data_IF_847390783603
#
_entry.id   IF_847390783603
#
_cell.length_a   1.000
_cell.length_b   1.000
_cell.length_c   1.000
_cell.angle_alpha   90.00
_cell.angle_beta   90.00
_cell.angle_gamma   90.00
#
_symmetry.space_group_name_H-M   'P 1'
#
loop_
_entity.id
_entity.type
_entity.pdbx_description
1 polymer ?
#
# COMPACT_ATOMS: atom_id res chain seq x y z
N UNK A 1 -25.19 13.81 28.08
CA UNK A 1 -24.47 12.85 26.67
C UNK A 1 -25.79 11.96 25.89
N UNK A 2 -26.15 12.63 25.20
CA UNK A 2 -27.31 11.80 23.89
C UNK A 2 -26.89 10.79 23.17
N UNK A 3 -27.27 9.49 23.34
CA UNK A 3 -26.67 8.56 21.83
C UNK A 3 -27.69 8.91 20.82
N UNK A 4 -27.43 9.67 19.76
CA UNK A 4 -28.01 9.37 18.90
C UNK A 4 -28.30 8.17 18.08
N UNK A 5 -29.29 7.24 18.49
CA UNK A 5 -29.54 6.33 17.98
C UNK A 5 -29.97 5.73 16.30
N UNK A 6 -28.98 5.25 15.81
CA UNK A 6 -29.54 4.85 14.05
C UNK A 6 -30.66 4.27 13.58
N UNK A 7 -31.52 4.27 12.79
CA UNK A 7 -32.71 3.17 12.86
C UNK A 7 -31.87 2.52 11.81
N UNK A 8 -32.15 0.95 12.23
CA UNK A 8 -31.51 0.01 11.18
C UNK A 8 -32.49 -0.11 10.07
N UNK A 9 -31.21 0.34 9.08
CA UNK A 9 -32.00 0.13 7.48
C UNK A 9 -31.93 -1.34 7.18
N UNK A 10 -32.97 -1.55 6.91
CA UNK A 10 -33.15 -2.89 6.40
C UNK A 10 -32.81 -3.50 4.70
N UNK A 11 -31.66 -3.12 4.42
CA UNK A 11 -30.85 -3.01 2.92
C UNK A 11 -30.59 -4.48 3.01
N UNK A 12 -31.56 -5.86 2.39
CA UNK A 12 -31.11 -6.59 2.01
C UNK A 12 -30.67 -7.34 0.69
N UNK A 13 -30.38 -6.23 -0.01
CA UNK A 13 -29.77 -6.48 -1.86
C UNK A 13 -28.55 -6.42 -1.72
N UNK A 14 -27.87 -5.36 -1.17
CA UNK A 14 -26.16 -5.68 -1.23
C UNK A 14 -25.67 -6.48 0.11
N UNK A 15 -25.84 -7.83 0.38
CA UNK A 15 -25.38 -8.43 1.18
C UNK A 15 -23.63 -8.60 1.36
N UNK A 16 -22.82 -7.78 1.43
CA UNK A 16 -21.16 -8.09 1.47
C UNK A 16 -20.51 -8.46 0.18
N UNK A 17 -19.44 -7.50 0.51
CA UNK A 17 -18.81 -7.50 -1.47
C UNK A 17 -17.98 -8.31 -1.86
N UNK A 18 -18.64 -10.05 -1.87
CA UNK A 18 -17.87 -11.02 -2.77
C UNK A 18 -17.48 -10.95 -4.08
N UNK A 19 -16.13 -10.94 -4.25
CA UNK A 19 -16.00 -11.36 -5.23
C UNK A 19 -16.24 -12.67 -5.90
N UNK A 20 -16.58 -13.17 -7.72
CA UNK A 20 -17.40 -13.63 -7.92
C UNK A 20 -16.16 -14.54 -8.72
N UNK A 21 -15.55 -13.85 -8.81
CA UNK A 21 -13.96 -14.56 -10.10
C UNK A 21 -12.73 -13.95 -9.27
N UNK A 22 -12.02 -14.97 -8.73
CA UNK A 22 -11.02 -14.15 -8.10
C UNK A 22 -9.55 -14.58 -8.91
N UNK A 23 -8.28 -13.80 -9.43
CA UNK A 23 -7.17 -14.07 -10.08
C UNK A 23 -6.76 -15.66 -9.88
N UNK A 24 -6.34 -16.10 -10.98
CA UNK A 24 -5.50 -17.89 -10.83
C UNK A 24 -4.13 -17.18 -10.19
N UNK A 25 -3.74 -15.94 -11.08
CA UNK A 25 -2.24 -16.28 -10.71
C UNK A 25 -1.67 -15.24 -10.14
N UNK A 26 -2.01 -14.10 -9.61
CA UNK A 26 -1.40 -13.14 -8.95
C UNK A 26 -2.70 -12.34 -7.77
N UNK A 27 -2.62 -12.19 -6.81
CA UNK A 27 -3.75 -11.16 -5.95
C UNK A 27 -4.18 -11.98 -4.86
N UNK A 28 -4.23 -13.36 -5.25
CA UNK A 28 -5.31 -14.48 -4.08
C UNK A 28 -4.31 -14.73 -3.43
N UNK A 29 -4.70 -15.09 -1.94
CA UNK A 29 -4.24 -16.05 -1.14
C UNK A 29 -3.46 -16.74 -1.52
N UNK A 30 -1.90 -17.39 -0.90
CA UNK A 30 -1.42 -18.40 -1.59
C UNK A 30 -1.61 -19.46 -0.60
N UNK A 31 -0.94 -20.80 -0.43
CA UNK A 31 -0.79 -21.89 0.20
C UNK A 31 -0.27 -21.74 1.29
N UNK A 32 0.87 -21.00 1.62
CA UNK A 32 1.60 -20.60 2.65
C UNK A 32 1.02 -20.51 4.22
N UNK A 33 1.11 -20.75 5.23
CA UNK A 33 0.53 -20.59 6.28
C UNK A 33 1.43 -19.24 7.09
N UNK A 34 0.84 -18.58 7.34
CA UNK A 34 1.03 -16.97 8.01
C UNK A 34 1.32 -17.53 9.48
N UNK A 35 2.01 -16.70 10.09
CA UNK A 35 2.04 -16.05 11.06
C UNK A 35 2.39 -14.89 11.50
N UNK A 36 1.38 -14.41 12.66
CA UNK A 36 1.88 -12.72 13.21
C UNK A 36 2.81 -12.74 13.82
N UNK A 37 4.15 -12.53 13.82
CA UNK A 37 4.79 -11.93 15.19
C UNK A 37 4.86 -10.40 15.56
N UNK A 38 5.13 -10.22 16.89
CA UNK A 38 5.01 -9.37 17.06
C UNK A 38 6.50 -8.58 17.76
N UNK A 39 6.81 -7.51 18.27
CA UNK A 39 8.17 -6.78 18.71
C UNK A 39 7.38 -5.86 19.11
N UNK A 40 8.38 -5.19 20.61
CA UNK A 40 7.78 -3.71 20.77
C UNK A 40 8.05 -2.50 19.56
N UNK A 41 7.61 -1.72 19.79
CA UNK A 41 7.95 -0.64 18.66
C UNK A 41 9.13 0.68 20.01
N UNK A 42 10.27 0.60 18.73
CA UNK A 42 11.14 1.51 19.77
C UNK A 42 10.53 3.12 20.10
N UNK A 43 9.83 3.75 19.54
CA UNK A 43 9.25 4.83 19.87
C UNK A 43 8.65 4.69 21.17
N UNK A 44 8.53 5.37 22.40
CA UNK A 44 7.79 4.88 23.66
C UNK A 44 6.29 5.45 23.40
N UNK A 45 6.32 6.60 22.56
CA UNK A 45 4.97 7.15 22.13
C UNK A 45 4.20 6.72 20.80
N UNK A 46 4.36 5.30 20.59
CA UNK A 46 3.82 4.21 19.23
C UNK A 46 3.02 4.31 20.23
N UNK A 47 1.43 4.06 19.36
CA UNK A 47 0.12 3.19 19.72
C UNK A 47 -0.34 2.33 20.05
N UNK A 48 1.13 1.19 19.18
CA UNK A 48 1.01 -0.06 18.76
C UNK A 48 2.28 -0.84 18.80
N UNK A 49 2.43 -1.89 19.21
CA UNK A 49 3.85 -2.71 18.90
C UNK A 49 3.86 -2.50 16.78
N UNK A 50 4.88 -3.57 16.73
CA UNK A 50 5.25 -3.47 15.41
C UNK A 50 4.95 -5.03 15.31
N UNK A 51 4.20 -5.35 14.07
CA UNK A 51 3.63 -6.52 13.33
C UNK A 51 4.33 -6.99 12.31
N UNK A 52 4.84 -8.06 12.49
CA UNK A 52 5.78 -9.26 11.48
C UNK A 52 4.90 -10.21 11.26
N UNK A 53 4.63 -10.07 9.54
CA UNK A 53 3.64 -11.42 9.03
C UNK A 53 4.85 -12.37 8.24
N UNK A 54 5.07 -13.44 8.71
CA UNK A 54 5.73 -14.25 8.32
C UNK A 54 5.27 -15.35 7.93
N UNK A 55 5.95 -15.97 6.52
CA UNK A 55 5.56 -17.41 5.53
C UNK A 55 6.31 -18.40 6.41
N UNK A 56 5.42 -19.53 7.31
CA UNK A 56 6.30 -20.63 7.52
C UNK A 56 7.33 -20.82 6.65
N UNK A 57 7.37 -20.62 5.77
CA UNK A 57 8.88 -21.23 4.73
C UNK A 57 10.00 -20.30 5.40
N UNK A 58 9.89 -19.11 5.90
CA UNK A 58 11.40 -18.16 6.18
C UNK A 58 11.62 -18.55 7.28
N UNK A 59 13.07 -19.17 7.15
CA UNK A 59 13.52 -19.67 8.28
C UNK A 59 15.18 -19.32 7.89
N UNK A 60 16.07 -19.73 8.88
CA UNK A 60 17.51 -19.48 8.92
C UNK A 60 18.20 -19.59 7.51
N UNK A 61 17.69 -20.88 6.65
CA UNK A 61 18.76 -20.83 5.82
C UNK A 61 17.99 -20.93 4.03
N UNK A 62 16.32 -20.07 4.51
CA UNK A 62 15.62 -19.68 3.80
C UNK A 62 14.91 -18.40 4.02
N UNK A 63 15.47 -17.61 3.84
CA UNK A 63 15.27 -16.19 4.36
C UNK A 63 14.10 -15.19 3.37
N UNK A 64 12.90 -14.86 3.53
CA UNK A 64 12.11 -14.28 2.72
C UNK A 64 12.48 -12.79 2.31
N UNK A 65 12.20 -12.24 1.50
CA UNK A 65 12.43 -10.84 0.75
C UNK A 65 11.25 -10.13 1.82
N UNK A 66 11.60 -9.46 2.28
CA UNK A 66 10.87 -8.12 2.63
C UNK A 66 9.94 -6.93 2.33
N UNK A 67 8.72 -6.81 2.53
CA UNK A 67 7.69 -5.41 2.40
C UNK A 67 7.47 -5.01 3.16
N UNK A 68 7.79 -3.83 3.17
CA UNK A 68 8.10 -2.95 4.44
C UNK A 68 6.51 -2.01 4.08
N UNK A 69 5.61 -1.99 4.82
CA UNK A 69 4.41 -1.36 4.70
C UNK A 69 3.78 -0.16 5.91
N UNK A 70 4.06 1.20 5.07
CA UNK A 70 3.94 2.44 5.95
C UNK A 70 1.89 2.65 5.90
N UNK A 71 1.14 2.65 6.66
CA UNK A 71 -0.29 2.92 6.96
C UNK A 71 0.01 4.09 6.77
N UNK A 72 -1.97 4.52 6.05
CA UNK A 72 -2.36 5.86 6.18
C UNK A 72 -2.26 6.45 7.40
N UNK A 73 -3.05 8.07 7.56
CA UNK A 73 -3.37 8.50 9.35
C UNK A 73 -4.58 7.71 9.47
N UNK A 74 -3.64 7.59 11.11
CA UNK A 74 -4.76 6.75 11.95
C UNK A 74 -5.33 5.18 11.90
N UNK A 75 -4.18 5.18 10.66
CA UNK A 75 -4.59 3.64 10.47
C UNK A 75 -3.54 2.96 11.21
N UNK A 76 -3.09 3.19 12.38
CA UNK A 76 -2.53 2.53 13.15
C UNK A 76 -2.43 1.08 13.77
N UNK A 77 -3.29 0.56 13.46
CA UNK A 77 -4.28 -0.86 13.96
C UNK A 77 -3.53 -1.46 12.46
N UNK A 78 -3.00 -2.72 12.31
CA UNK A 78 -2.50 -3.53 11.30
C UNK A 78 -3.70 -3.86 10.66
N UNK A 79 -4.79 -4.76 11.32
CA UNK A 79 -6.14 -4.82 11.03
C UNK A 79 -6.80 -4.23 9.58
N UNK A 80 -6.67 -3.05 10.04
CA UNK A 80 -7.08 -1.89 8.67
C UNK A 80 -6.55 -2.72 6.99
N UNK A 81 -5.40 -3.23 7.04
CA UNK A 81 -4.74 -3.94 6.33
C UNK A 81 -4.30 -5.53 5.69
N UNK A 82 -5.08 -6.20 7.42
CA UNK A 82 -4.30 -7.29 7.90
C UNK A 82 -4.60 -8.40 6.06
N UNK A 83 -5.55 -8.34 5.20
CA UNK A 83 -5.80 -9.52 4.70
C UNK A 83 -4.84 -8.80 3.36
N UNK A 84 -4.33 -7.72 3.09
CA UNK A 84 -3.36 -7.51 2.08
C UNK A 84 -1.92 -7.94 2.37
N UNK A 85 -2.12 -7.90 3.70
CA UNK A 85 -0.24 -8.45 4.53
C UNK A 85 -0.60 -9.77 4.66
N UNK A 86 -1.61 -10.60 4.95
CA UNK A 86 -1.42 -12.13 4.68
C UNK A 86 -1.40 -12.47 3.64
N UNK A 87 -1.88 -11.70 2.52
CA UNK A 87 -2.18 -11.90 1.33
C UNK A 87 -0.88 -12.26 0.41
N UNK A 88 0.02 -11.19 1.21
CA UNK A 88 1.65 -11.44 0.73
C UNK A 88 1.98 -12.42 1.77
N UNK A 89 2.26 -12.07 2.69
CA UNK A 89 2.89 -13.24 2.82
C UNK A 89 2.65 -14.71 3.17
N UNK A 90 1.35 -15.12 2.68
CA UNK A 90 0.83 -16.60 1.86
C UNK A 90 1.25 -16.61 1.07
N UNK A 91 2.07 -15.43 0.59
CA UNK A 91 2.95 -15.74 -0.91
C UNK A 91 4.62 -16.44 -1.56
N UNK A 92 5.37 -16.23 0.29
CA UNK A 92 6.10 -16.71 0.48
C UNK A 92 7.04 -15.00 0.70
N UNK A 93 6.57 -13.66 1.05
CA UNK A 93 7.33 -12.76 0.99
C UNK A 93 6.86 -12.19 3.00
N UNK A 94 7.78 -11.57 3.88
CA UNK A 94 7.81 -10.94 4.92
C UNK A 94 7.21 -9.99 4.84
N UNK A 95 6.35 -9.48 5.52
CA UNK A 95 6.15 -8.28 5.69
C UNK A 95 5.36 -7.49 6.85
N UNK A 96 6.42 -6.41 7.29
CA UNK A 96 6.85 -5.39 8.09
C UNK A 96 5.72 -4.04 8.36
N UNK A 97 4.85 -4.35 9.10
CA UNK A 97 3.89 -3.36 9.47
C UNK A 97 4.36 -2.57 10.87
N UNK A 98 4.22 -1.32 10.58
CA UNK A 98 5.14 0.11 12.07
C UNK A 98 3.66 1.04 12.04
N UNK A 99 3.38 0.48 13.44
CA UNK A 99 2.58 2.11 13.82
C UNK A 99 3.50 3.24 13.99
N UNK A 100 2.79 3.80 13.57
CA UNK A 100 3.23 5.30 14.01
C UNK A 100 2.36 6.69 14.87
N UNK A 101 2.63 7.35 15.26
CA UNK A 101 1.56 8.13 16.53
C UNK A 101 0.91 8.72 15.13
N UNK A 102 -0.19 9.40 15.75
CA UNK A 102 -0.98 10.45 15.11
C UNK A 102 -0.22 11.91 15.54
N UNK A 103 0.55 12.50 16.56
CA UNK A 103 1.06 13.46 17.08
C UNK A 103 2.43 13.49 16.39
N UNK A 104 2.94 14.57 16.81
CA UNK A 104 3.93 15.07 16.17
C UNK A 104 4.53 15.87 14.80
N UNK A 105 5.93 15.91 14.30
CA UNK A 105 6.21 16.34 13.19
C UNK A 105 5.84 15.30 11.85
N UNK A 106 6.28 15.88 10.55
CA UNK A 106 5.95 14.88 9.11
C UNK A 106 7.64 14.23 9.80
N UNK A 107 8.61 14.88 9.52
CA UNK A 107 9.89 13.99 10.24
C UNK A 107 10.13 13.11 11.13
N UNK A 108 9.21 13.22 12.72
CA UNK A 108 9.11 12.51 13.54
C UNK A 108 8.26 11.42 13.65
N UNK A 109 7.45 11.44 12.53
CA UNK A 109 6.77 10.01 11.75
C UNK A 109 7.43 9.55 10.87
N UNK A 110 8.20 10.23 10.18
CA UNK A 110 9.05 9.17 9.24
C UNK A 110 9.97 8.11 10.00
N UNK A 111 10.24 9.06 10.81
CA UNK A 111 11.85 8.46 11.90
C UNK A 111 10.99 7.33 12.70
N UNK A 112 10.00 7.40 13.04
CA UNK A 112 8.90 6.04 13.75
C UNK A 112 9.09 4.66 13.03
N UNK A 113 8.45 5.06 11.65
CA UNK A 113 8.37 4.40 11.02
C UNK A 113 9.55 3.59 10.02
N UNK A 114 10.70 4.25 10.44
CA UNK A 114 11.69 3.76 9.60
C UNK A 114 12.54 3.35 11.49
N UNK A 115 12.52 3.32 12.17
CA UNK A 115 12.99 3.07 13.51
C UNK A 115 12.05 1.38 13.59
N UNK A 116 11.19 1.33 13.63
CA UNK A 116 10.45 0.79 14.06
C UNK A 116 10.21 -0.71 12.81
N UNK A 117 10.92 -0.41 11.19
CA UNK A 117 11.16 -1.49 10.06
C UNK A 117 12.57 -1.79 11.04
N UNK A 118 13.97 -0.85 11.42
CA UNK A 118 14.99 -1.18 11.68
C UNK A 118 14.84 -2.41 13.09
N UNK A 119 13.73 -2.27 14.08
CA UNK A 119 14.32 -3.10 15.14
C UNK A 119 13.04 -4.22 14.80
N UNK A 120 12.65 -4.44 13.63
CA UNK A 120 11.92 -5.49 13.20
C UNK A 120 13.16 -6.78 12.15
N UNK A 121 13.89 -5.91 11.66
CA UNK A 121 14.92 -5.97 10.97
C UNK A 121 16.35 -6.79 12.39
N UNK A 122 16.56 -5.76 13.08
CA UNK A 122 16.82 -6.44 13.91
C UNK A 122 16.84 -7.59 15.02
N UNK A 123 15.59 -7.85 15.20
CA UNK A 123 14.88 -8.84 16.15
C UNK A 123 14.50 -9.87 14.90
N UNK A 124 14.40 -10.11 13.63
CA UNK A 124 13.78 -11.29 12.51
C UNK A 124 14.87 -11.25 11.91
N UNK A 125 15.83 -10.37 11.78
CA UNK A 125 17.05 -10.62 10.45
C UNK A 125 17.53 -12.08 10.08
N UNK A 126 17.43 -12.75 10.98
CA UNK A 126 18.25 -13.75 10.90
C UNK A 126 16.99 -14.76 9.99
N UNK A 127 15.31 -14.54 9.42
CA UNK A 127 14.37 -15.07 8.88
C UNK A 127 14.16 -14.02 7.53
N UNK A 128 14.66 -12.49 7.82
CA UNK A 128 14.18 -11.49 6.89
C UNK A 128 15.00 -11.50 5.98
N UNK A 129 15.17 -11.16 4.47
CA UNK A 129 16.26 -11.38 3.22
C UNK A 129 16.24 -9.77 2.91
N UNK A 130 16.77 -8.57 3.83
CA UNK A 130 16.63 -7.43 3.24
C UNK A 130 17.67 -7.07 1.95
N UNK A 131 18.00 -7.67 1.23
CA UNK A 131 18.74 -7.81 -0.24
C UNK A 131 17.60 -7.75 -1.36
N UNK A 132 16.50 -8.33 -0.71
CA UNK A 132 15.21 -8.15 -1.81
C UNK A 132 14.02 -7.29 -0.51
N UNK A 133 13.80 -6.00 -0.55
CA UNK A 133 13.48 -4.89 -0.12
C UNK A 133 11.97 -4.45 -1.13
N UNK A 134 10.26 -4.38 -0.50
CA UNK A 134 9.88 -3.55 -1.08
C UNK A 134 9.47 -2.51 0.30
N UNK A 135 8.95 -1.67 -0.60
CA UNK A 135 8.31 -0.25 0.12
C UNK A 135 6.99 -0.30 0.22
N UNK A 136 6.18 0.04 0.40
CA UNK A 136 4.90 -0.10 -0.09
C UNK A 136 3.76 1.14 1.02
N UNK A 137 3.04 1.78 0.90
CA UNK A 137 2.10 2.91 1.87
C UNK A 137 0.95 3.11 0.82
N UNK A 138 0.00 3.46 2.40
CA UNK A 138 -1.24 4.58 1.42
C UNK A 138 -1.37 5.38 2.05
N UNK A 139 -2.03 6.61 1.81
CA UNK A 139 -2.42 7.76 2.16
C UNK A 139 -0.97 8.89 3.17
N UNK A 140 -0.86 8.85 4.05
CA UNK A 140 0.34 9.59 4.39
C UNK A 140 1.93 8.26 4.40
N UNK A 141 1.42 6.93 4.72
CA UNK A 141 2.37 6.15 4.43
C UNK A 141 2.43 6.18 3.28
N UNK A 142 1.59 6.23 2.13
CA UNK A 142 2.01 6.25 0.43
C UNK A 142 3.03 7.20 0.26
N UNK A 143 2.58 8.42 0.93
CA UNK A 143 3.77 9.85 0.78
C UNK A 143 5.30 9.17 1.26
N UNK A 144 5.01 8.66 2.29
CA UNK A 144 6.71 8.61 3.20
C UNK A 144 7.31 7.32 2.35
N UNK A 145 6.71 6.25 1.54
CA UNK A 145 7.35 5.32 1.26
C UNK A 145 8.33 4.98 0.02
N UNK A 146 8.36 6.56 -1.00
CA UNK A 146 9.58 7.04 -1.02
C UNK A 146 11.39 7.28 -0.54
N UNK A 147 11.07 8.02 0.31
CA UNK A 147 11.94 8.52 2.22
C UNK A 147 12.03 7.13 2.53
N UNK A 148 11.76 6.05 3.14
CA UNK A 148 11.62 4.99 3.40
C UNK A 148 12.31 4.23 2.69
N UNK A 149 12.33 3.99 1.07
CA UNK A 149 13.18 3.46 0.59
C UNK A 149 14.69 3.73 0.37
N UNK A 150 14.59 5.38 0.17
CA UNK A 150 16.18 5.90 0.37
C UNK A 150 16.76 5.44 1.26
N UNK A 151 16.18 5.53 2.42
CA UNK A 151 16.33 5.09 3.64
C UNK A 151 16.91 3.85 3.81
N UNK A 152 15.81 3.07 3.49
CA UNK A 152 16.55 1.07 3.08
C UNK A 152 17.55 1.06 1.77
N UNK A 153 17.62 1.88 0.70
CA UNK A 153 18.51 1.77 -0.40
C UNK A 153 19.89 2.22 0.62
N UNK A 154 20.22 3.06 1.49
CA UNK A 154 21.57 3.81 1.84
C UNK A 154 21.91 2.96 3.01
N UNK A 155 20.95 2.12 3.79
CA UNK A 155 20.94 0.69 4.78
C UNK A 155 21.67 -0.43 3.77
N UNK A 156 21.77 -0.60 2.36
CA UNK A 156 21.69 -1.38 1.47
C UNK A 156 20.95 -2.49 1.50
N UNK A 157 19.52 -2.16 2.21
CA UNK A 157 18.41 -3.03 1.92
C UNK A 157 17.88 -2.98 0.17
N UNK A 158 17.20 -4.13 -0.21
CA UNK A 158 16.74 -3.76 -2.09
C UNK A 158 18.57 -4.06 -2.64
N UNK A 159 19.44 -4.20 -2.65
CA UNK A 159 20.21 -4.24 -3.19
C UNK A 159 20.64 -5.68 -4.32
N UNK A 160 19.74 -6.25 -4.15
CA UNK A 160 19.33 -7.78 -4.90
C UNK A 160 17.83 -7.13 -5.19
N UNK A 161 17.14 -6.73 -5.21
CA UNK A 161 15.78 -6.10 -6.33
C UNK A 161 14.84 -4.83 -5.19
N UNK A 162 14.45 -3.91 -5.19
CA UNK A 162 13.79 -2.61 -5.02
C UNK A 162 12.72 -2.29 -5.64
N UNK A 163 11.46 -2.36 -4.60
CA UNK A 163 10.47 -1.51 -5.37
C UNK A 163 9.59 -0.65 -4.48
N UNK A 164 8.98 -0.13 -4.94
CA UNK A 164 8.17 1.17 -4.64
C UNK A 164 6.78 1.36 -4.93
N UNK A 165 5.48 1.25 -3.97
CA UNK A 165 4.29 1.21 -4.44
C UNK A 165 3.48 1.85 -3.62
N UNK A 166 2.97 3.23 -4.10
CA UNK A 166 2.26 3.71 -3.31
C UNK A 166 0.85 3.89 -3.30
N UNK A 167 -0.30 4.11 -2.14
CA UNK A 167 -1.53 3.70 -3.03
C UNK A 167 -2.17 5.22 -2.24
N UNK A 168 -2.56 6.17 -3.13
CA UNK A 168 -3.09 7.12 -2.76
C UNK A 168 -2.42 8.19 -1.64
N UNK A 169 -1.00 8.44 -2.51
CA UNK A 169 -0.29 8.85 -1.48
C UNK A 169 -0.46 10.34 -1.05
N UNK A 170 -0.57 10.94 0.38
CA UNK A 170 -0.50 12.12 0.45
C UNK A 170 0.88 12.93 0.53
N UNK A 171 1.49 14.14 0.92
CA UNK A 171 2.97 14.76 0.82
C UNK A 171 3.55 13.80 0.94
N UNK A 172 4.95 14.12 0.31
CA UNK A 172 6.24 13.28 0.40
C UNK A 172 7.28 14.20 0.61
N UNK A 173 7.61 13.98 2.40
CA UNK A 173 8.64 15.56 3.13
C UNK A 173 9.78 14.57 2.98
N UNK A 174 10.45 13.83 2.67
CA UNK A 174 11.85 13.38 1.92
C UNK A 174 12.35 14.17 1.44
N UNK A 175 13.60 14.14 1.64
CA UNK A 175 14.69 14.47 0.48
C UNK A 175 15.70 13.81 -0.17
N UNK A 176 16.59 14.70 -1.50
CA UNK A 176 17.17 13.95 -1.99
C UNK A 176 17.00 12.07 -2.53
N UNK A 177 16.09 12.43 -3.42
CA UNK A 177 15.05 11.30 -3.87
C UNK A 177 16.10 10.88 -5.08
N UNK A 178 16.75 11.46 -5.21
CA UNK A 178 17.68 10.60 -6.57
C UNK A 178 18.81 9.93 -5.85
N UNK A 179 19.07 9.96 -4.89
CA UNK A 179 19.63 8.47 -4.31
C UNK A 179 19.01 7.26 -4.58
N UNK A 180 17.46 6.90 -4.52
CA UNK A 180 17.15 5.85 -4.95
C UNK A 180 17.56 5.29 -6.21
N UNK A 181 17.84 3.78 -6.60
CA UNK A 181 18.95 3.63 -7.47
C UNK A 181 17.41 3.33 -8.29
N UNK A 182 18.33 4.13 -9.82
CA UNK A 182 17.32 3.94 -10.87
C UNK A 182 16.80 2.26 -11.86
N UNK A 183 17.31 1.52 -11.19
CA UNK A 183 17.24 -0.05 -11.06
C UNK A 183 15.99 -0.69 -9.95
N UNK A 184 15.44 0.36 -9.05
CA UNK A 184 14.23 0.07 -8.34
C UNK A 184 13.40 0.11 -9.54
N UNK A 185 11.70 -0.67 -9.01
CA UNK A 185 10.45 -0.57 -9.82
C UNK A 185 9.80 0.13 -8.70
N UNK A 186 8.76 0.99 -9.90
CA UNK A 186 7.77 1.98 -9.24
C UNK A 186 6.41 2.10 -9.46
N UNK A 187 5.37 1.34 -8.80
CA UNK A 187 3.78 2.18 -9.28
C UNK A 187 3.94 3.15 -8.15
N UNK A 188 2.53 3.76 -8.81
CA UNK A 188 2.12 4.73 -8.18
C UNK A 188 0.67 4.46 -8.71
N UNK A 189 0.31 4.35 -7.34
CA UNK A 189 -2.13 3.85 -8.01
C UNK A 189 -2.14 5.13 -7.10
N UNK A 190 -3.60 5.60 -7.64
CA UNK A 190 -4.32 6.55 -7.53
C UNK A 190 -5.80 5.67 -7.59
N UNK A 191 -6.99 6.42 -7.28
CA UNK A 191 -8.23 5.87 -6.87
C UNK A 191 -9.56 7.33 -8.05
N UNK A 192 -9.71 7.05 -8.38
CA UNK A 192 -11.27 7.50 -9.11
C UNK A 192 -11.62 8.76 -8.56
N UNK A 193 -12.78 7.95 -7.36
CA UNK A 193 -13.45 8.65 -6.39
C UNK A 193 -12.71 9.04 -5.48
N UNK A 194 -11.24 8.91 -4.82
CA UNK A 194 -10.68 9.48 -3.99
C UNK A 194 -11.16 10.74 -3.90
N UNK A 195 -11.42 11.71 -2.56
CA UNK A 195 -11.79 13.18 -2.10
C UNK A 195 -11.40 13.04 -1.22
N UNK A 196 -10.36 12.16 -0.65
CA UNK A 196 -9.38 13.03 0.46
C UNK A 196 -8.26 13.26 -0.01
N UNK A 197 -7.12 12.90 -0.65
CA UNK A 197 -6.35 13.34 -1.52
C UNK A 197 -5.85 13.36 -3.08
N UNK A 198 -6.06 15.18 -3.42
CA UNK A 198 -6.17 15.23 -4.60
C UNK A 198 -4.53 14.37 -5.59
N UNK A 199 -4.84 13.83 -6.40
CA UNK A 199 -3.75 12.57 -7.10
C UNK A 199 -2.85 13.69 -7.51
N UNK A 200 -2.77 14.96 -7.52
CA UNK A 200 -1.62 15.77 -8.36
C UNK A 200 -0.81 15.57 -7.04
N UNK A 201 -0.83 15.29 -5.55
CA UNK A 201 -0.18 15.02 -4.66
C UNK A 201 0.52 13.43 -5.24
N UNK A 202 0.34 12.70 -5.51
CA UNK A 202 0.98 11.52 -6.22
C UNK A 202 1.68 11.91 -7.47
N UNK A 203 1.21 12.66 -8.10
CA UNK A 203 1.42 13.19 -9.52
C UNK A 203 3.10 13.86 -8.81
N UNK A 204 3.26 15.27 -7.99
CA UNK A 204 4.19 15.99 -7.82
C UNK A 204 5.09 15.09 -7.02
N UNK A 205 4.55 15.07 -6.00
CA UNK A 205 5.63 14.54 -4.64
C UNK A 205 6.09 12.97 -4.69
N UNK A 206 5.61 12.29 -5.43
CA UNK A 206 6.05 10.99 -5.86
C UNK A 206 6.20 10.45 -7.43
N UNK A 207 5.97 10.80 -8.78
CA UNK A 207 6.39 10.37 -9.56
C UNK A 207 7.15 11.55 -10.58
N UNK A 208 6.72 12.98 -10.12
CA UNK A 208 7.72 13.79 -10.44
C UNK A 208 8.83 13.44 -9.89
N UNK A 209 9.38 13.44 -8.33
CA UNK A 209 10.72 13.56 -7.32
C UNK A 209 11.33 12.17 -7.80
N UNK A 210 10.51 11.07 -8.84
CA UNK A 210 11.74 10.25 -8.90
C UNK A 210 12.12 9.53 -10.45
N UNK A 211 12.53 10.75 -10.92
CA UNK A 211 12.62 10.54 -12.68
C UNK A 211 13.66 9.76 -13.43
N UNK A 212 14.70 8.91 -12.28
CA UNK A 212 15.58 8.20 -12.76
C UNK A 212 14.92 6.40 -12.46
N UNK A 213 13.82 6.39 -12.27
CA UNK A 213 13.31 5.01 -11.99
C UNK A 213 12.67 5.20 -13.12
N UNK A 214 13.38 4.34 -14.19
CA UNK A 214 12.70 4.27 -15.60
C UNK A 214 11.45 2.97 -15.40
N UNK A 215 11.61 2.11 -14.79
CA UNK A 215 10.89 1.30 -14.99
C UNK A 215 9.69 1.50 -13.64
N UNK A 216 8.74 2.01 -14.39
CA UNK A 216 7.38 3.05 -13.73
C UNK A 216 5.85 2.64 -14.33
N UNK A 217 4.89 2.71 -13.72
CA UNK A 217 3.71 2.44 -14.25
C UNK A 217 3.32 3.60 -13.20
N UNK A 218 2.22 4.20 -13.35
CA UNK A 218 0.76 5.08 -13.18
C UNK A 218 -0.16 4.53 -12.97
N UNK A 219 -1.17 3.93 -12.05
CA UNK A 219 -2.21 3.17 -12.28
C UNK A 219 -2.90 4.21 -11.45
N UNK A 220 -4.69 3.77 -12.40
CA UNK A 220 -6.05 4.01 -12.02
C UNK A 220 -6.64 3.23 -11.62
N UNK A 221 -7.51 3.14 -10.41
CA UNK A 221 -8.33 2.27 -9.80
C UNK A 221 -9.91 2.88 -10.13
N UNK A 222 -11.00 2.66 -11.55
CA UNK A 222 -11.56 3.07 -11.86
C UNK A 222 -13.09 2.86 -10.95
N UNK A 223 -14.22 3.52 -10.41
CA UNK A 223 -15.38 2.95 -10.11
C UNK A 223 -16.08 2.11 -10.70
N UNK A 224 -17.17 1.45 -10.77
CA UNK A 224 -17.97 0.73 -11.40
C UNK A 224 -19.69 0.97 -10.57
N UNK A 225 -19.79 2.25 -11.57
CA UNK A 225 -21.26 2.68 -11.55
C UNK A 225 -22.72 2.01 -11.33
N UNK A 226 -23.74 1.75 -10.88
CA UNK A 226 -24.65 1.30 -11.06
C UNK A 226 -25.73 0.48 -10.15
N UNK A 227 -26.11 -0.47 -9.82
CA UNK A 227 -27.36 -0.74 -8.62
C UNK A 227 -26.47 -1.26 -7.05
N UNK A 228 -25.71 -2.08 -7.78
CA UNK A 228 -24.22 -2.25 -6.69
C UNK A 228 -22.95 -1.58 -7.45
N UNK A 229 -22.89 0.12 -6.55
CA UNK A 229 -21.61 0.20 -7.14
C UNK A 229 -20.31 -0.22 -6.11
N UNK A 230 -19.44 -0.86 -7.02
CA UNK A 230 -17.57 -0.29 -6.42
C UNK A 230 -17.15 1.01 -6.14
N UNK A 231 -16.97 1.73 -5.23
CA UNK A 231 -16.10 2.78 -5.59
C UNK A 231 -15.03 2.71 -5.33
N UNK A 232 -14.05 3.11 -6.18
CA UNK A 232 -12.82 3.69 -5.79
C UNK A 232 -11.78 4.87 -5.26
N UNK A 233 -12.46 4.45 -3.90
CA UNK A 233 -12.83 5.84 -2.92
C UNK A 233 -10.85 5.72 -2.63
N UNK A 234 -10.57 6.90 -1.18
CA UNK A 234 -9.03 6.89 -0.46
C UNK A 234 -9.64 5.58 0.24
N UNK A 235 -10.43 4.51 0.94
CA UNK A 235 -10.58 3.92 1.40
C UNK A 235 -10.23 2.48 0.91
N UNK A 236 -10.18 2.31 -0.74
CA UNK A 236 -10.10 1.35 -1.17
C UNK A 236 -8.64 0.03 -0.81
N UNK A 237 -7.72 0.54 -0.47
CA UNK A 237 -6.93 -0.61 0.22
C UNK A 237 -7.21 -1.08 1.58
N UNK A 238 -8.17 -0.76 2.26
CA UNK A 238 -8.66 -1.16 3.74
C UNK A 238 -9.95 -1.97 4.05
N UNK A 239 -9.62 -3.18 3.75
CA UNK A 239 -10.20 -4.36 4.54
C UNK A 239 -10.94 -5.04 5.52
N UNK A 240 -10.90 -4.01 6.50
CA UNK A 240 -11.39 -3.93 7.72
C UNK A 240 -11.64 -2.96 8.26
N UNK A 241 -13.11 -2.86 8.90
CA UNK A 241 -13.03 -1.39 9.97
C UNK A 241 -12.86 -2.11 11.72
N UNK A 242 -12.09 -2.78 11.92
CA UNK A 242 -12.12 -3.03 13.03
C UNK A 242 -13.12 -3.99 13.66
N UNK A 243 -12.88 -4.75 14.53
CA UNK A 243 -13.66 -6.52 14.63
C UNK A 243 -14.09 -7.49 14.39
N UNK A 244 -13.07 -8.14 14.48
CA UNK A 244 -13.67 -10.26 13.72
C UNK A 244 -14.33 -9.50 12.33
N UNK A 245 -13.53 -10.24 11.65
CA UNK A 245 -13.49 -10.75 10.17
C UNK A 245 -13.23 -9.70 8.47
N UNK A 246 -12.48 -10.24 7.51
CA UNK A 246 -12.25 -9.52 6.48
C UNK A 246 -13.44 -9.20 5.69
N UNK A 247 -14.60 -8.31 5.98
CA UNK A 247 -16.03 -7.56 6.05
C UNK A 247 -15.79 -6.90 4.44
N UNK A 248 -14.99 -5.88 4.40
CA UNK A 248 -14.56 -5.31 3.27
C UNK A 248 -13.79 -5.70 1.80
N UNK A 249 -13.04 -7.09 1.77
CA UNK A 249 -12.15 -7.58 0.81
C UNK A 249 -13.19 -7.70 -0.11
N UNK A 250 -13.25 -6.68 -1.31
CA UNK A 250 -13.81 -6.95 -2.75
C UNK A 250 -13.32 -6.99 -3.86
N UNK A 251 -13.46 -6.88 -5.54
CA UNK A 251 -12.49 -7.24 -6.05
C UNK A 251 -11.53 -6.06 -6.52
N UNK A 252 -11.57 -5.14 -6.24
CA UNK A 252 -10.87 -4.21 -6.57
C UNK A 252 -9.35 -4.37 -5.61
N UNK A 253 -9.30 -5.07 -4.14
CA UNK A 253 -8.54 -5.47 -3.76
C UNK A 253 -7.56 -6.19 -4.50
N UNK A 254 -8.50 -7.38 -4.91
CA UNK A 254 -7.78 -8.69 -5.23
C UNK A 254 -6.91 -8.46 -6.74
N UNK A 255 -8.18 -7.54 -7.51
CA UNK A 255 -7.64 -7.28 -9.02
C UNK A 255 -6.95 -5.99 -9.32
N UNK A 256 -7.19 -4.76 -8.26
CA UNK A 256 -6.29 -3.78 -8.54
C UNK A 256 -5.45 -3.35 -7.58
N UNK A 257 -5.51 -3.90 -6.30
CA UNK A 257 -4.23 -3.75 -5.76
C UNK A 257 -3.45 -4.90 -5.58
N UNK A 258 -4.05 -6.05 -4.87
CA UNK A 258 -3.41 -7.06 -4.42
C UNK A 258 -2.35 -7.88 -5.32
N UNK A 259 -2.89 -7.83 -6.61
CA UNK A 259 -2.51 -8.24 -7.83
C UNK A 259 -1.61 -7.76 -8.33
N UNK A 260 -0.90 -6.61 -8.00
CA UNK A 260 -0.37 -5.41 -8.95
C UNK A 260 0.99 -5.56 -8.05
N UNK A 261 0.60 -5.49 -6.29
CA UNK A 261 1.69 -5.68 -5.50
C UNK A 261 2.41 -7.09 -5.21
N UNK A 262 1.64 -7.95 -5.49
CA UNK A 262 1.85 -9.50 -5.33
C UNK A 262 3.03 -9.79 -7.03
N UNK A 263 2.70 -8.98 -7.85
CA UNK A 263 3.35 -9.20 -9.25
C UNK A 263 4.41 -8.83 -9.40
N UNK A 264 4.53 -7.25 -8.90
CA UNK A 264 5.84 -6.41 -8.69
C UNK A 264 6.68 -6.85 -7.74
N UNK A 265 6.46 -8.00 -6.64
CA UNK A 265 7.06 -8.39 -5.61
C UNK A 265 8.09 -9.71 -6.21
N UNK A 266 7.38 -9.99 -6.85
CA UNK A 266 7.65 -11.59 -7.93
C UNK A 266 8.89 -10.82 -9.02
N UNK A 267 7.83 -10.29 -9.29
CA UNK A 267 8.92 -9.55 -11.12
C UNK A 267 10.27 -8.85 -10.21
N UNK A 268 10.33 -8.13 -9.41
CA UNK A 268 11.54 -7.53 -8.31
C UNK A 268 12.33 -8.58 -8.11
N UNK A 269 11.91 -9.32 -7.02
CA UNK A 269 12.64 -10.85 -6.46
C UNK A 269 13.17 -11.67 -7.27
N UNK A 270 11.97 -12.10 -8.22
CA UNK A 270 12.41 -13.23 -8.98
C UNK A 270 12.86 -12.92 -10.48
N UNK A 271 12.61 -11.82 -10.79
CA UNK A 271 12.54 -11.63 -12.73
C UNK A 271 11.90 -11.80 -13.29
N UNK A 272 10.54 -12.81 -12.69
CA UNK A 272 9.44 -12.76 -13.60
C UNK A 272 8.63 -12.07 -14.51
N UNK A 273 9.12 -12.11 -16.25
CA UNK A 273 8.58 -11.80 -17.01
C UNK A 273 6.88 -11.44 -16.67
N UNK A 274 6.38 -12.70 -16.32
CA UNK A 274 5.17 -12.96 -16.83
C UNK A 274 4.74 -11.91 -15.22
N UNK A 275 5.20 -11.70 -14.51
CA UNK A 275 5.06 -10.91 -13.21
C UNK A 275 5.09 -9.35 -13.54
N UNK A 276 5.86 -9.26 -14.42
CA UNK A 276 6.25 -7.78 -14.68
C UNK A 276 5.29 -7.16 -15.78
N UNK A 277 4.66 -8.22 -16.49
CA UNK A 277 3.46 -7.84 -17.49
C UNK A 277 2.15 -7.72 -16.53
N UNK A 278 1.77 -8.30 -15.28
CA UNK A 278 1.28 -8.22 -14.39
C UNK A 278 1.06 -6.57 -13.88
N UNK A 279 2.18 -6.67 -12.83
CA UNK A 279 2.87 -5.29 -12.00
C UNK A 279 2.30 -3.97 -12.91
N UNK A 280 2.97 -4.29 -14.35
CA UNK A 280 2.90 -2.81 -15.40
C UNK A 280 1.50 -2.93 -15.86
N UNK A 281 0.58 -3.88 -16.35
CA UNK A 281 0.32 -4.22 -17.60
C UNK A 281 -1.79 -3.73 -17.23
N UNK A 282 -2.33 -3.98 -17.64
CA UNK A 282 -3.28 -3.92 -17.99
C UNK A 282 -4.13 -5.24 -17.90
N UNK A 283 -5.49 -5.56 -17.73
CA UNK A 283 -6.53 -6.43 -17.43
C UNK A 283 -7.44 -6.62 -18.64
N UNK A 284 -7.12 -7.49 -19.46
CA UNK A 284 -8.44 -7.53 -20.36
C UNK A 284 -9.69 -8.07 -19.85
N UNK A 285 -9.51 -9.04 -18.45
CA UNK A 285 -10.94 -8.93 -17.76
C UNK A 285 -10.14 -8.94 -16.47
N UNK A 286 -10.93 -7.65 -15.31
CA UNK A 286 -11.47 -8.08 -14.27
C UNK A 286 -12.44 -8.51 -13.25
N UNK A 287 -11.98 -9.09 -12.60
CA UNK A 287 -13.44 -9.86 -12.24
C UNK A 287 -14.94 -9.93 -12.10
N UNK A 288 -15.82 -10.60 -12.28
CA UNK A 288 -17.25 -10.38 -12.17
C UNK A 288 -17.78 -9.96 -10.63
N UNK A 289 -18.38 -9.16 -10.44
CA UNK A 289 -19.02 -8.42 -9.49
C UNK A 289 -20.34 -9.49 -9.34
N UNK A 290 -20.53 -9.97 -7.96
CA UNK A 290 -22.03 -11.07 -8.25
C UNK A 290 -23.35 -10.30 -8.12
N UNK A 291 -23.79 -8.99 -8.34
CA UNK A 291 -24.65 -8.14 -8.91
C UNK A 291 -24.51 -8.21 -9.80
N UNK A 292 -23.71 -8.20 -10.89
CA UNK A 292 -23.31 -7.74 -12.60
C UNK A 292 -23.11 -8.57 -13.07
N UNK A 293 -23.96 -8.55 -14.48
CA UNK A 293 -23.67 -9.91 -15.25
C UNK A 293 -22.12 -8.99 -16.39
N UNK A 294 -21.81 -8.02 -16.40
CA UNK A 294 -20.09 -7.56 -16.45
C UNK A 294 -18.97 -7.38 -16.17
N UNK A 295 -18.05 -7.48 -16.74
CA UNK A 295 -16.77 -7.31 -15.51
C UNK A 295 -16.63 -5.92 -15.24
N UNK A 296 -15.82 -6.07 -14.20
CA UNK A 296 -15.47 -4.73 -13.42
C UNK A 296 -14.87 -3.63 -14.78
N UNK A 297 -14.84 -2.52 -14.38
CA UNK A 297 -13.95 -1.75 -14.67
C UNK A 297 -12.16 -2.03 -14.95
N UNK A 298 -11.52 -2.31 -15.52
CA UNK A 298 -9.98 -2.45 -16.07
C UNK A 298 -9.26 -1.09 -15.07
N UNK A 299 -8.52 -1.73 -14.59
CA UNK A 299 -7.25 -1.06 -13.74
C UNK A 299 -6.77 -0.39 -15.28
N UNK A 300 -6.93 0.94 -15.59
CA UNK A 300 -5.44 1.95 -16.07
C UNK A 300 -3.96 1.84 -15.72
N UNK A 301 -3.57 1.89 -16.93
CA UNK A 301 -2.15 1.52 -16.34
C UNK A 301 -1.44 2.77 -17.80
N UNK A 302 -0.29 3.55 -17.60
CA UNK A 302 -0.07 4.80 -18.05
C UNK A 302 1.19 5.28 -17.84
N UNK A 303 2.18 5.43 -18.60
CA UNK A 303 3.48 6.16 -18.57
C UNK A 303 3.54 7.33 -18.09
N UNK A 304 2.54 8.15 -18.12
CA UNK A 304 2.26 9.25 -17.54
C UNK A 304 1.53 9.56 -16.64
N UNK A 305 1.27 10.33 -15.72
CA UNK A 305 0.15 10.46 -14.11
C UNK A 305 -1.49 10.88 -15.31
N UNK A 306 -2.36 9.99 -14.50
CA UNK A 306 -3.59 10.37 -15.10
C UNK A 306 -4.21 10.68 -14.21
N UNK A 307 -4.81 12.09 -13.91
CA UNK A 307 -5.21 12.57 -13.31
C UNK A 307 -6.81 12.38 -12.94
N UNK A 308 -7.69 12.52 -11.92
CA UNK A 308 -8.95 13.22 -11.87
C UNK A 308 -8.72 14.58 -11.18
N UNK A 309 -9.22 15.92 -11.35
CA UNK A 309 -9.11 17.24 -10.59
C UNK A 309 -10.80 17.66 -9.96
N UNK A 310 -11.43 17.03 -10.46
CA UNK A 310 -13.13 17.16 -10.53
C UNK A 310 -13.62 16.95 -9.22
N UNK A 311 -12.88 16.10 -8.20
CA UNK A 311 -13.28 15.72 -7.11
C UNK A 311 -12.78 16.93 -5.88
N UNK A 312 -13.95 17.19 -4.93
CA UNK A 312 -13.39 18.22 -3.78
C UNK A 312 -12.30 17.07 -2.96
N UNK A 313 -11.43 18.07 -2.81
CA UNK A 313 -10.15 16.86 -1.89
C UNK A 313 -10.48 17.86 -0.84
N UNK A 314 -10.16 16.88 0.27
CA UNK A 314 -9.89 17.54 1.70
C UNK A 314 -8.20 18.05 1.69
N UNK A 315 -7.16 17.46 1.10
CA UNK A 315 -5.90 17.56 0.89
C UNK A 315 -5.87 17.95 -0.44
N UNK A 316 -5.66 19.42 -0.59
CA UNK A 316 -5.40 19.61 -2.34
C UNK A 316 -3.52 19.96 -2.83
N UNK A 317 -3.03 19.59 -3.65
CA UNK A 317 -1.50 19.70 -3.60
C UNK A 317 -1.22 21.03 -3.49
N UNK A 318 -2.24 22.38 -3.67
CA UNK A 318 -2.16 23.44 -3.33
C UNK A 318 -1.78 23.55 -2.12
N UNK A 319 -2.30 22.99 -0.90
CA UNK A 319 -2.50 23.10 0.65
C UNK A 319 -0.65 22.66 1.34
N UNK A 320 0.14 22.21 0.29
CA UNK A 320 1.64 21.58 0.86
C UNK A 320 2.19 22.39 1.85
N UNK A 321 2.30 23.10 1.61
CA UNK A 321 2.98 24.26 2.37
C UNK A 321 2.23 24.55 3.79
N UNK A 322 1.05 24.51 4.03
CA UNK A 322 0.21 24.79 4.95
C UNK A 322 -0.23 23.39 6.19
N UNK A 323 0.36 22.00 5.34
CA UNK A 323 0.79 20.95 5.79
C UNK A 323 1.94 20.90 6.07
N UNK A 324 3.14 21.06 5.49
CA UNK A 324 4.54 21.34 6.05
C UNK A 324 4.75 21.51 7.63
N UNK A 325 5.82 21.15 7.74
CA UNK A 325 6.65 21.36 9.52
C UNK A 325 7.04 22.44 9.90
N UNK A 326 6.55 23.26 10.97
CA UNK A 326 7.42 24.46 10.67
C UNK A 326 9.03 24.56 10.52
N UNK A 327 9.36 25.62 9.96
CA UNK A 327 10.52 25.77 9.33
C UNK A 327 10.89 25.06 8.03
N UNK A 328 9.86 24.44 7.43
CA UNK A 328 10.28 23.37 6.41
C UNK A 328 9.72 24.57 5.23
N UNK A 329 10.97 24.48 4.39
CA UNK A 329 11.12 25.68 3.04
C UNK A 329 10.42 24.64 1.85
N UNK A 330 9.14 25.61 1.59
CA UNK A 330 8.23 24.99 1.01
C UNK A 330 8.43 26.00 -0.84
N UNK A 331 8.79 24.65 -1.73
CA UNK A 331 8.86 25.61 -3.34
C UNK A 331 7.60 25.86 -3.55
#
# INVERSE_FOLDING_TARGET
>A
MSFISFPAQTTTACSQPKVATLPNDYGSFGSINVSRQVTPNPDANAPLPVSVFLPATATGANRAPVIFFAHGFNGVDYRFYEDLLRQLASRGYAVVFVPYSGTGTNASRYDQLWAGFQKAVQQFGTVLDTTRAGFAGHSYGGGATPELARRGANAGWGANGLFIFTMAAWYNWGTNMEQIPAAAKLVVQVYWDDSFNDPLISQNDVWNRLPQITERKWQVIRSDAGFCSLDATHFTPITSTGDTGSNNTNAQDYWGIWRRLHALADYTFGGSQAARSVAFGTDSQTGRWRSRPKPLAPLEASDTPVVNIANNYVWRWSMRCTAADPGTNCP
#
